data_IF_248086296611
#
_entry.id   IF_248086296611
#
_cell.length_a   1.000
_cell.length_b   1.000
_cell.length_c   1.000
_cell.angle_alpha   90.00
_cell.angle_beta   90.00
_cell.angle_gamma   90.00
#
_symmetry.space_group_name_H-M   'P 1'
#
loop_
_entity.id
_entity.type
_entity.pdbx_description
1 polymer ?
#
# COMPACT_ATOMS: atom_id res chain seq x y z
N UNK A 1 25.21 -11.95 14.51
CA UNK A 1 24.48 -12.26 15.05
C UNK A 1 23.18 -12.51 13.35
N UNK A 2 22.48 -13.59 13.17
CA UNK A 2 21.71 -14.33 11.78
C UNK A 2 20.26 -14.12 12.86
N UNK A 3 19.85 -13.01 11.92
CA UNK A 3 18.47 -12.63 12.19
C UNK A 3 17.38 -13.43 10.92
N UNK A 4 17.87 -13.94 10.32
CA UNK A 4 17.28 -14.46 9.19
C UNK A 4 17.86 -15.84 9.08
N UNK A 5 16.84 -16.68 8.75
CA UNK A 5 17.26 -18.24 8.28
C UNK A 5 17.75 -18.10 6.68
N UNK A 6 18.83 -19.15 6.36
CA UNK A 6 19.11 -18.97 4.93
C UNK A 6 18.21 -19.11 3.67
N UNK A 7 17.46 -20.31 4.02
CA UNK A 7 16.58 -20.70 3.29
C UNK A 7 14.91 -20.36 3.72
N UNK A 8 13.93 -20.69 3.64
CA UNK A 8 13.45 -20.21 2.00
C UNK A 8 14.55 -18.91 1.55
N UNK A 9 15.02 -18.94 -0.18
CA UNK A 9 14.65 -17.48 -0.50
C UNK A 9 13.64 -16.56 -0.42
N UNK A 10 13.81 -15.38 0.43
CA UNK A 10 12.69 -14.39 0.67
C UNK A 10 12.36 -13.61 -1.15
N UNK A 11 10.99 -13.41 -1.22
CA UNK A 11 10.37 -13.06 -2.30
C UNK A 11 9.89 -11.94 -2.48
N UNK A 12 10.00 -10.74 -2.28
CA UNK A 12 9.04 -9.59 -2.47
C UNK A 12 8.35 -9.35 -4.26
N UNK A 13 7.25 -9.76 -4.30
CA UNK A 13 6.47 -9.63 -5.38
C UNK A 13 5.61 -7.85 -5.83
N UNK A 14 6.81 -7.52 -5.36
CA UNK A 14 6.49 -6.03 -5.54
C UNK A 14 7.66 -4.87 -6.16
N UNK A 15 7.28 -3.86 -7.21
CA UNK A 15 7.70 -2.93 -7.85
C UNK A 15 8.28 -1.66 -6.47
N UNK A 16 7.58 -1.55 -5.57
CA UNK A 16 7.74 -0.19 -4.27
C UNK A 16 8.98 -0.09 -4.01
N UNK A 17 9.44 1.27 -4.32
CA UNK A 17 10.37 1.15 -3.53
C UNK A 17 10.33 1.16 -2.00
N UNK A 18 9.55 2.09 -1.60
CA UNK A 18 8.66 1.99 -0.19
C UNK A 18 8.81 0.57 1.07
N UNK A 19 8.30 -0.54 -0.29
CA UNK A 19 8.22 -1.67 0.50
C UNK A 19 9.67 -1.82 0.31
N UNK A 20 10.60 -2.12 -0.37
CA UNK A 20 11.87 -2.57 -0.54
C UNK A 20 12.36 -1.70 0.60
N UNK A 21 12.49 -0.45 0.77
CA UNK A 21 13.35 0.13 2.25
C UNK A 21 13.08 -0.28 2.94
N UNK A 22 11.99 -0.54 3.70
CA UNK A 22 11.55 -1.75 4.55
C UNK A 22 11.55 -2.53 5.22
N UNK A 23 12.28 -3.62 4.29
CA UNK A 23 12.59 -4.75 3.90
C UNK A 23 14.33 -4.24 4.60
N UNK A 24 14.61 -3.25 3.86
CA UNK A 24 16.16 -3.37 4.04
C UNK A 24 16.59 -2.72 5.05
N UNK A 25 15.84 -1.60 5.51
CA UNK A 25 15.73 -1.35 7.37
C UNK A 25 15.68 -2.26 8.50
N UNK A 26 15.01 -3.72 7.98
CA UNK A 26 14.72 -4.46 9.05
C UNK A 26 16.09 -5.44 8.67
N UNK A 27 17.03 -4.95 8.19
CA UNK A 27 18.09 -5.81 7.43
C UNK A 27 18.01 -7.65 7.23
N UNK A 28 16.44 -7.55 6.58
CA UNK A 28 16.38 -8.76 5.81
C UNK A 28 17.10 -8.71 4.27
N UNK A 29 17.27 -10.14 4.13
CA UNK A 29 17.87 -9.96 2.89
C UNK A 29 16.53 -11.02 1.76
N UNK A 30 16.21 -10.01 0.42
CA UNK A 30 15.59 -10.57 -0.20
C UNK A 30 15.38 -10.40 -1.62
N UNK A 31 14.81 -10.85 -2.53
CA UNK A 31 14.95 -10.56 -4.37
C UNK A 31 13.84 -9.83 -4.56
N UNK A 32 14.01 -8.82 -4.65
CA UNK A 32 12.18 -7.92 -5.32
C UNK A 32 11.75 -7.91 -6.86
N UNK A 33 11.08 -8.92 -7.38
CA UNK A 33 10.83 -8.61 -8.33
C UNK A 33 9.54 -8.45 -9.02
N UNK A 34 9.14 -8.20 -10.19
CA UNK A 34 7.98 -7.36 -10.88
C UNK A 34 7.15 -8.85 -10.98
N UNK A 35 5.50 -8.45 -9.92
CA UNK A 35 4.50 -9.28 -10.58
C UNK A 35 3.48 -8.72 -11.76
N UNK A 36 3.45 -9.12 -12.78
CA UNK A 36 2.93 -8.44 -14.23
C UNK A 36 1.35 -8.55 -13.94
N UNK A 37 0.96 -8.12 -13.00
CA UNK A 37 -0.73 -8.60 -12.88
C UNK A 37 -1.14 -7.35 -13.31
N UNK A 38 -2.75 -7.20 -13.90
CA UNK A 38 -3.62 -6.65 -14.23
C UNK A 38 -4.20 -5.72 -13.09
N UNK A 39 -3.92 -5.19 -12.22
CA UNK A 39 -3.84 -4.58 -11.13
C UNK A 39 -5.21 -3.67 -11.10
N UNK A 40 -5.39 -3.12 -12.59
CA UNK A 40 -6.69 -2.00 -12.45
C UNK A 40 -7.93 -2.60 -12.89
N UNK A 41 -7.65 -3.60 -13.72
CA UNK A 41 -8.61 -5.03 -13.83
C UNK A 41 -9.71 -4.85 -12.77
N UNK A 42 -8.38 -5.69 -12.11
CA UNK A 42 -8.76 -6.66 -10.53
C UNK A 42 -9.80 -6.08 -9.76
N UNK A 43 -8.99 -4.54 -9.55
CA UNK A 43 -9.38 -3.35 -8.86
C UNK A 43 -10.84 -3.24 -9.10
N UNK A 44 -11.19 -2.62 -10.52
CA UNK A 44 -12.24 -2.07 -11.67
C UNK A 44 -13.56 -3.68 -11.21
N UNK A 45 -12.99 -4.48 -11.41
CA UNK A 45 -13.61 -6.07 -10.89
C UNK A 45 -14.40 -6.00 -9.69
N UNK A 46 -13.60 -5.81 -8.06
CA UNK A 46 -13.76 -5.59 -7.15
C UNK A 46 -14.70 -4.58 -6.87
N UNK A 47 -14.64 -3.88 -7.48
CA UNK A 47 -15.46 -2.56 -6.85
C UNK A 47 -16.98 -2.65 -7.21
N UNK A 48 -16.80 -2.84 -8.68
CA UNK A 48 -18.40 -3.39 -9.92
C UNK A 48 -19.23 -4.39 -8.77
N UNK A 49 -17.92 -5.13 -8.66
CA UNK A 49 -18.97 -6.44 -7.57
C UNK A 49 -19.33 -6.13 -6.17
N UNK A 50 -19.18 -4.32 -5.77
CA UNK A 50 -19.49 -4.65 -4.39
C UNK A 50 -18.32 -5.37 -3.41
N UNK A 51 -17.45 -6.06 -3.91
CA UNK A 51 -16.55 -6.79 -2.64
C UNK A 51 -15.33 -5.84 -1.56
N UNK A 52 -16.09 -6.16 -0.30
CA UNK A 52 -15.23 -5.05 0.48
C UNK A 52 -13.49 -5.31 0.29
N UNK A 53 -13.35 -3.52 1.04
CA UNK A 53 -12.23 -3.20 0.72
C UNK A 53 -10.48 -4.22 1.07
N UNK A 54 -11.14 -4.44 2.13
CA UNK A 54 -10.35 -5.53 2.77
C UNK A 54 -10.09 -7.30 2.26
N UNK A 55 -11.62 -7.26 1.23
CA UNK A 55 -11.14 -8.71 0.93
C UNK A 55 -10.25 -8.66 -0.89
N UNK A 56 -11.04 -7.33 -1.31
CA UNK A 56 -10.15 -7.09 -2.36
C UNK A 56 -8.65 -6.62 -2.70
N UNK A 57 -7.59 -6.34 -1.55
CA UNK A 57 -6.61 -5.67 -0.70
C UNK A 57 -6.01 -7.21 -0.86
N UNK A 58 -6.83 -8.26 -0.42
CA UNK A 58 -6.56 -9.68 -0.41
C UNK A 58 -6.44 -10.22 -1.51
N UNK A 59 -7.05 -10.20 -2.86
CA UNK A 59 -7.65 -10.36 -3.95
C UNK A 59 -6.20 -10.28 -4.78
N UNK A 60 -6.03 -8.65 -4.85
CA UNK A 60 -4.30 -8.21 -5.34
C UNK A 60 -3.38 -8.24 -4.72
N UNK A 61 -3.31 -8.32 -3.49
CA UNK A 61 -2.06 -9.50 -2.80
C UNK A 61 -1.47 -10.79 -3.26
N UNK A 62 -2.41 -11.31 -3.35
CA UNK A 62 -2.69 -13.11 -3.71
C UNK A 62 -2.31 -12.96 -5.58
N UNK A 63 -2.78 -12.14 -6.10
CA UNK A 63 -2.91 -12.51 -7.22
C UNK A 63 -0.90 -12.11 -8.25
N UNK A 64 -0.94 -11.35 -7.19
CA UNK A 64 0.96 -10.67 -7.17
C UNK A 64 1.70 -12.04 -6.51
N UNK A 65 1.26 -12.34 -5.59
CA UNK A 65 2.31 -13.66 -4.89
C UNK A 65 2.44 -14.99 -5.50
N UNK A 66 1.17 -15.42 -5.81
CA UNK A 66 0.75 -15.90 -7.35
C UNK A 66 1.42 -16.86 -7.85
N UNK A 67 1.25 -15.32 -8.55
CA UNK A 67 2.03 -15.22 -10.42
C UNK A 67 3.68 -15.69 -10.01
N UNK A 68 4.17 -14.79 -8.77
CA UNK A 68 5.44 -15.67 -9.12
C UNK A 68 6.14 -16.64 -8.20
N UNK A 69 5.52 -17.51 -7.70
CA UNK A 69 5.48 -18.85 -6.71
C UNK A 69 5.01 -19.65 -7.44
N UNK A 70 4.47 -19.84 -8.45
CA UNK A 70 4.14 -19.90 -9.69
C UNK A 70 5.45 -20.72 -10.58
N UNK A 71 6.52 -19.90 -10.50
CA UNK A 71 7.77 -19.85 -11.20
C UNK A 71 9.01 -20.08 -9.66
N UNK A 72 8.56 -20.11 -8.55
CA UNK A 72 9.71 -19.60 -7.57
C UNK A 72 9.11 -20.83 -6.46
N UNK A 73 8.50 -21.82 -7.16
CA UNK A 73 7.92 -23.11 -6.10
C UNK A 73 8.47 -23.29 -4.80
N UNK A 74 9.66 -23.06 -4.31
CA UNK A 74 11.03 -23.26 -3.40
C UNK A 74 11.02 -22.07 -2.18
N UNK A 75 10.53 -20.78 -3.45
CA UNK A 75 10.73 -19.33 -2.52
C UNK A 75 9.28 -19.34 -1.88
N UNK A 76 10.06 -18.04 -0.46
CA UNK A 76 9.00 -17.89 0.46
C UNK A 76 8.70 -16.28 -0.41
N UNK A 77 7.44 -16.17 -1.31
CA UNK A 77 6.77 -15.11 -1.98
C UNK A 77 6.28 -14.49 -0.99
N UNK A 78 6.38 -13.27 -0.99
CA UNK A 78 5.74 -11.91 -0.02
C UNK A 78 4.76 -10.96 -1.18
N UNK A 79 3.43 -11.23 -1.05
CA UNK A 79 2.96 -10.19 -1.81
C UNK A 79 2.13 -9.34 -1.18
N UNK A 80 1.82 -8.34 -1.81
CA UNK A 80 1.02 -7.07 -0.58
C UNK A 80 0.68 -5.84 -1.62
N UNK A 81 -0.22 -5.50 -1.11
CA UNK A 81 -1.22 -4.38 -1.63
C UNK A 81 -1.89 -3.56 -0.82
N UNK A 82 -2.27 -2.22 -1.72
CA UNK A 82 -2.86 -1.12 -0.46
C UNK A 82 -3.87 -0.41 -1.11
N UNK A 83 -5.15 -0.57 -0.20
CA UNK A 83 -5.79 0.29 -0.75
C UNK A 83 -6.31 1.83 -0.37
N UNK A 84 -6.54 2.84 -0.65
CA UNK A 84 -7.29 4.04 0.04
C UNK A 84 -8.67 4.41 -0.40
N UNK A 85 -9.20 4.14 1.10
CA UNK A 85 -10.61 4.27 0.80
C UNK A 85 -11.07 5.18 1.55
N UNK A 86 -12.24 6.22 1.16
CA UNK A 86 -12.65 7.17 2.18
C UNK A 86 -14.34 7.63 2.09
N UNK A 87 -14.69 7.50 3.60
CA UNK A 87 -16.46 8.06 3.05
C UNK A 87 -16.57 9.38 2.83
N UNK A 88 -17.31 8.97 1.79
CA UNK A 88 -18.03 10.51 1.30
C UNK A 88 -18.83 11.20 1.74
N UNK A 89 -19.41 12.17 1.42
CA UNK A 89 -20.81 12.68 2.09
C UNK A 89 -22.00 12.01 2.14
N UNK A 90 -22.16 11.89 0.56
CA UNK A 90 -22.77 10.62 0.19
C UNK A 90 -23.13 9.63 0.71
N UNK A 91 -22.34 9.09 1.43
CA UNK A 91 -22.39 7.93 2.46
C UNK A 91 -21.65 6.68 1.24
N UNK A 92 -21.37 7.12 0.00
CA UNK A 92 -20.53 6.39 -0.62
C UNK A 92 -18.95 6.26 -0.12
N UNK A 93 -18.66 4.67 -0.26
CA UNK A 93 -17.23 4.67 0.18
C UNK A 93 -16.29 5.14 -0.99
N UNK A 94 -15.45 5.83 -1.33
CA UNK A 94 -14.19 6.01 -2.41
C UNK A 94 -12.99 5.96 -2.34
N UNK A 95 -12.80 4.67 -3.34
CA UNK A 95 -11.55 3.98 -3.48
C UNK A 95 -10.42 5.45 -4.34
N UNK A 96 -9.19 5.59 -3.67
CA UNK A 96 -8.45 6.27 -4.78
C UNK A 96 -7.28 5.30 -5.15
N UNK A 97 -6.41 5.99 -6.25
CA UNK A 97 -5.68 5.26 -6.93
C UNK A 97 -4.22 6.24 -6.70
N UNK A 98 -2.99 5.69 -7.41
CA UNK A 98 -2.36 6.64 -6.90
C UNK A 98 -2.80 7.93 -8.43
N UNK A 99 -2.14 9.18 -8.01
CA UNK A 99 -2.89 10.08 -9.10
C UNK A 99 -1.92 9.77 -10.03
N UNK A 100 -2.34 10.30 -11.63
CA UNK A 100 -1.50 10.05 -13.22
C UNK A 100 -0.68 11.23 -13.04
N UNK A 101 -1.11 12.26 -12.49
CA UNK A 101 -0.16 13.59 -12.34
C UNK A 101 -0.43 14.68 -11.32
N UNK A 102 0.34 15.68 -10.93
CA UNK A 102 0.05 16.67 -10.23
C UNK A 102 -1.24 17.10 -9.76
N UNK A 103 -1.93 17.21 -11.06
CA UNK A 103 -3.45 17.97 -11.02
C UNK A 103 -4.30 16.86 -10.87
N UNK A 104 -4.33 15.62 -11.06
CA UNK A 104 -4.99 14.25 -10.42
C UNK A 104 -4.28 14.42 -8.61
N UNK A 105 -3.31 14.39 -8.83
CA UNK A 105 -2.96 14.61 -7.45
C UNK A 105 -3.51 15.87 -5.89
N UNK A 106 -3.54 16.53 -6.89
CA UNK A 106 -4.49 18.16 -6.61
C UNK A 106 -6.11 18.00 -6.01
N UNK A 107 -6.65 17.00 -7.08
CA UNK A 107 -7.97 16.76 -6.94
C UNK A 107 -8.23 15.55 -5.90
N UNK A 108 -7.54 14.65 -5.59
CA UNK A 108 -7.12 13.79 -4.70
C UNK A 108 -7.23 14.00 -2.84
N UNK A 109 -5.66 15.42 -2.93
CA UNK A 109 -6.04 15.66 -1.72
C UNK A 109 -6.50 16.97 -1.21
N UNK A 110 -7.62 17.49 -2.03
CA UNK A 110 -8.70 18.17 -2.09
C UNK A 110 -9.80 17.60 -1.39
N UNK A 111 -10.27 16.18 -2.05
CA UNK A 111 -11.59 15.43 -1.85
C UNK A 111 -11.04 14.31 -0.53
N UNK A 112 -9.92 14.58 0.10
CA UNK A 112 -9.34 14.08 0.97
C UNK A 112 -9.46 15.06 2.24
N UNK A 113 -8.93 16.23 2.05
CA UNK A 113 -9.08 17.20 3.14
C UNK A 113 -10.51 17.61 3.78
N UNK A 114 -9.55 17.49 5.42
CA UNK A 114 -10.78 17.49 6.46
C UNK A 114 -11.88 16.35 6.78
N UNK A 115 -10.98 15.23 5.77
CA UNK A 115 -11.65 14.14 6.19
C UNK A 115 -11.00 12.31 7.13
N UNK A 116 -11.61 11.99 7.46
CA UNK A 116 -10.52 10.39 7.79
C UNK A 116 -10.94 9.71 6.68
N UNK A 117 -9.71 8.96 6.27
CA UNK A 117 -9.80 7.69 5.46
C UNK A 117 -9.21 6.78 6.13
N UNK A 118 -8.90 5.54 4.94
CA UNK A 118 -8.07 4.21 5.78
C UNK A 118 -7.02 3.90 4.50
N UNK A 119 -5.96 3.51 5.08
CA UNK A 119 -5.41 2.98 4.12
C UNK A 119 -5.78 0.81 4.52
N UNK A 120 -6.28 0.37 3.62
CA UNK A 120 -6.56 -1.17 3.38
C UNK A 120 -4.95 -1.89 3.40
N UNK A 121 -4.31 -2.26 3.45
CA UNK A 121 -3.06 -2.45 3.75
C UNK A 121 -2.77 -4.45 3.83
N UNK A 122 -3.66 -5.26 2.70
CA UNK A 122 -2.96 -6.48 2.69
C UNK A 122 -1.76 -7.40 2.38
N UNK A 123 -1.04 -8.44 3.20
CA UNK A 123 0.13 -9.02 3.09
C UNK A 123 -0.31 -10.48 2.93
N UNK A 124 0.42 -11.14 1.64
CA UNK A 124 0.15 -12.52 1.86
C UNK A 124 1.15 -13.20 1.30
N UNK A 125 1.45 -14.27 2.32
CA UNK A 125 2.75 -15.04 2.29
C UNK A 125 2.43 -16.86 0.78
N UNK A 126 2.99 -17.01 -0.12
CA UNK A 126 3.02 -17.62 -0.51
C UNK A 126 4.40 -18.75 -0.41
N UNK A 127 4.15 -20.31 -0.38
CA UNK A 127 5.19 -21.07 -0.76
C UNK A 127 4.46 -22.55 -0.85
N UNK A 128 5.05 -23.22 -1.81
CA UNK A 128 4.35 -24.78 -2.42
C UNK A 128 3.47 -24.53 -2.89
N UNK A 129 2.98 -24.08 -3.67
CA UNK A 129 2.27 -23.69 -4.42
C UNK A 129 0.61 -23.17 -3.63
N UNK A 130 1.21 -22.76 -2.39
CA UNK A 130 -0.46 -22.51 -1.49
C UNK A 130 0.05 -20.93 -0.71
N UNK A 131 -1.08 -20.64 -0.49
CA UNK A 131 -0.94 -19.13 0.34
C UNK A 131 -0.77 -19.86 2.24
N UNK A 132 0.11 -19.77 2.77
CA UNK A 132 0.35 -19.95 4.15
C UNK A 132 0.10 -19.00 5.17
N UNK A 133 0.33 -17.84 4.67
CA UNK A 133 -0.07 -16.47 5.75
C UNK A 133 -0.90 -15.63 5.12
N UNK A 134 -1.36 -14.43 5.87
CA UNK A 134 -2.17 -13.25 5.61
C UNK A 134 -2.49 -12.66 6.52
N UNK A 135 -1.90 -11.26 6.14
CA UNK A 135 -2.56 -9.91 7.37
C UNK A 135 -3.20 -8.58 6.52
N UNK A 136 -4.17 -8.22 7.29
CA UNK A 136 -4.54 -7.38 6.50
C UNK A 136 -5.00 -5.70 7.58
N UNK A 137 -3.56 -5.55 7.39
CA UNK A 137 -3.92 -4.41 8.58
C UNK A 137 -4.40 -2.76 7.68
N UNK A 138 -5.06 -2.11 8.60
CA UNK A 138 -6.11 -1.01 8.72
C UNK A 138 -6.11 0.48 9.15
N UNK A 139 -5.17 0.92 8.98
CA UNK A 139 -4.45 2.37 9.78
C UNK A 139 -5.52 3.46 8.57
N UNK A 140 -6.04 4.04 10.03
CA UNK A 140 -6.83 5.39 9.57
C UNK A 140 -6.11 6.64 10.10
N UNK A 141 -6.33 7.55 8.81
CA UNK A 141 -5.53 9.01 8.80
C UNK A 141 -6.77 9.74 9.02
N UNK A 142 -6.52 11.26 9.66
CA UNK A 142 -8.03 12.35 9.52
C UNK A 142 -7.15 13.17 8.93
N UNK A 143 -7.28 13.98 7.54
CA UNK A 143 -5.98 14.92 7.29
C UNK A 143 -6.82 16.23 7.88
N UNK A 144 -6.16 16.89 8.00
CA UNK A 144 -6.42 18.14 8.21
C UNK A 144 -7.17 19.38 7.10
N UNK A 145 -8.10 20.53 7.63
CA UNK A 145 -8.46 21.29 6.64
C UNK A 145 -7.33 22.44 6.37
N UNK A 146 -6.74 22.26 5.35
CA UNK A 146 -5.56 23.31 4.87
C UNK A 146 -6.07 24.21 3.86
N UNK A 147 -5.69 25.14 3.77
CA UNK A 147 -5.58 26.37 2.65
C UNK A 147 -5.23 25.86 0.82
N UNK A 148 -5.85 26.11 -0.16
CA UNK A 148 -5.30 26.10 -1.66
C UNK A 148 -3.83 26.20 -1.48
N UNK A 149 -3.24 27.79 -0.82
CA UNK A 149 -2.40 28.29 -1.00
C UNK A 149 -1.34 26.97 -0.28
N UNK A 150 -1.91 26.71 0.62
CA UNK A 150 -0.50 25.43 1.72
C UNK A 150 -0.53 24.21 0.68
N UNK A 151 -1.64 24.19 0.02
CA UNK A 151 -2.05 22.40 -0.78
C UNK A 151 -1.12 22.98 -1.93
N UNK A 152 -0.65 23.87 -2.70
CA UNK A 152 -0.44 24.68 -3.93
C UNK A 152 0.93 24.56 -3.80
N UNK A 153 1.38 24.61 -2.38
CA UNK A 153 3.33 24.41 -2.02
C UNK A 153 3.89 22.92 -2.05
N UNK A 154 2.18 22.27 -1.11
CA UNK A 154 3.12 21.11 -0.70
C UNK A 154 2.94 20.47 -2.34
N UNK A 155 2.31 20.56 -2.59
CA UNK A 155 2.44 19.93 -4.47
C UNK A 155 3.84 20.70 -5.57
N UNK A 156 4.19 21.75 -5.06
CA UNK A 156 5.13 22.31 -5.36
C UNK A 156 6.89 21.74 -4.99
N UNK A 157 6.68 21.67 -3.70
CA UNK A 157 7.08 20.64 -2.90
C UNK A 157 8.31 19.51 -3.15
N UNK A 158 7.05 18.75 -3.22
CA UNK A 158 6.69 17.52 -3.20
C UNK A 158 6.94 17.00 -4.74
N UNK A 159 6.62 17.44 -5.56
CA UNK A 159 6.84 17.06 -7.00
C UNK A 159 6.51 15.75 -7.57
N UNK A 160 6.74 15.45 -8.74
CA UNK A 160 5.56 14.37 -9.04
C UNK A 160 6.18 12.59 -7.94
N UNK A 161 7.00 13.14 -7.15
CA UNK A 161 7.12 11.91 -5.98
C UNK A 161 5.49 11.60 -5.67
N UNK A 162 4.75 12.25 -5.62
CA UNK A 162 3.47 12.34 -4.94
C UNK A 162 2.69 11.29 -5.68
N UNK A 163 3.01 10.90 -7.26
CA UNK A 163 2.50 9.75 -8.02
C UNK A 163 2.84 8.73 -7.69
N UNK A 164 3.50 8.24 -6.52
CA UNK A 164 4.45 6.88 -6.56
C UNK A 164 3.14 6.54 -5.80
N UNK A 165 2.35 7.24 -4.59
CA UNK A 165 1.47 7.03 -3.38
C UNK A 165 0.28 7.18 -4.00
N UNK A 166 -1.00 5.86 -3.72
CA UNK A 166 -2.42 6.10 -3.36
C UNK A 166 -2.36 7.73 -2.49
N UNK A 167 -3.43 8.00 -2.94
CA UNK A 167 -3.68 9.39 -2.30
C UNK A 167 -3.26 10.66 -2.53
N UNK A 168 -1.88 10.54 -3.42
CA UNK A 168 -1.50 11.85 -3.23
C UNK A 168 -0.45 11.85 -2.64
N UNK A 169 -0.17 11.70 -1.45
CA UNK A 169 0.86 11.84 -0.52
C UNK A 169 1.55 10.92 0.21
N UNK A 170 3.13 11.91 0.90
CA UNK A 170 4.03 10.60 1.46
C UNK A 170 4.05 11.04 3.08
N UNK A 171 3.82 10.12 4.00
CA UNK A 171 3.74 10.39 4.71
C UNK A 171 5.24 10.29 5.47
N UNK A 172 6.21 9.51 5.48
CA UNK A 172 7.27 9.53 5.34
C UNK A 172 8.22 11.12 4.80
N UNK A 173 7.87 11.51 4.18
CA UNK A 173 8.29 13.20 3.53
C UNK A 173 7.63 13.95 3.79
N UNK A 174 7.12 15.17 3.32
CA UNK A 174 6.73 16.13 4.04
C UNK A 174 4.98 16.11 4.02
N UNK A 175 4.30 15.28 3.64
CA UNK A 175 2.73 14.55 3.88
C UNK A 175 3.03 14.64 4.81
N UNK A 176 3.61 14.66 5.91
CA UNK A 176 3.24 14.53 7.49
C UNK A 176 2.56 15.86 7.78
N UNK A 177 2.74 16.68 7.48
CA UNK A 177 1.96 17.88 7.74
C UNK A 177 0.21 18.08 7.25
N UNK A 178 0.36 17.14 6.12
CA UNK A 178 -1.01 17.23 6.31
C UNK A 178 -2.41 16.57 7.01
N UNK A 179 -1.76 15.78 8.07
CA UNK A 179 -2.52 15.32 8.97
C UNK A 179 -2.77 15.46 10.29
N UNK A 180 -3.98 15.68 11.21
CA UNK A 180 -4.05 15.74 12.42
C UNK A 180 -4.11 14.70 13.24
N UNK A 181 -4.59 13.68 12.47
CA UNK A 181 -4.11 12.54 13.53
C UNK A 181 -3.75 11.12 12.73
N UNK A 182 -2.77 10.28 12.58
CA UNK A 182 -2.50 9.07 12.57
C UNK A 182 -2.47 8.08 13.38
N UNK A 183 -3.23 6.98 12.94
CA UNK A 183 -3.64 5.77 13.61
C UNK A 183 -3.17 4.47 13.23
N UNK A 184 -2.67 3.49 13.73
CA UNK A 184 -1.66 2.06 13.32
C UNK A 184 -0.65 2.32 13.16
N UNK A 185 -0.13 1.04 12.83
CA UNK A 185 1.30 0.99 12.19
C UNK A 185 1.94 1.88 11.05
N UNK A 186 2.89 2.40 11.58
CA UNK A 186 3.73 3.01 10.41
C UNK A 186 3.99 2.42 9.62
N UNK A 187 4.80 1.59 9.32
CA UNK A 187 4.91 0.22 7.81
C UNK A 187 4.00 0.09 7.52
N UNK A 188 2.63 0.11 8.08
CA UNK A 188 1.71 -0.45 7.55
C UNK A 188 0.89 0.91 6.44
N UNK A 189 1.44 2.00 7.12
CA UNK A 189 0.87 3.44 6.56
C UNK A 189 1.90 2.91 4.85
N UNK A 190 3.27 3.02 5.41
CA UNK A 190 3.86 2.96 4.09
C UNK A 190 3.77 2.04 3.01
N UNK A 191 2.78 1.01 3.04
CA UNK A 191 2.38 -0.13 3.19
C UNK A 191 2.82 -1.73 2.60
N UNK A 192 3.55 -1.42 3.84
CA UNK A 192 4.21 -2.96 4.53
C UNK A 192 3.95 -3.48 5.53
N UNK A 193 3.03 -3.89 6.04
CA UNK A 193 2.68 -4.08 7.99
C UNK A 193 4.43 -4.89 8.20
N UNK A 194 5.49 -4.44 8.55
CA UNK A 194 6.54 -5.15 9.62
C UNK A 194 6.55 -6.06 10.46
N UNK A 195 5.11 -5.27 11.16
CA UNK A 195 5.23 -6.31 13.22
C UNK A 195 4.80 -7.33 12.51
N UNK A 196 3.20 -7.58 12.16
CA UNK A 196 2.87 -9.07 11.81
C UNK A 196 3.69 -10.23 11.09
N UNK A 197 4.28 -8.94 9.77
CA UNK A 197 5.64 -9.98 8.88
C UNK A 197 6.42 -10.66 9.68
N UNK A 198 7.06 -9.68 10.60
CA UNK A 198 8.09 -10.59 11.21
C UNK A 198 8.11 -11.33 12.14
N UNK A 199 6.75 -11.03 12.79
CA UNK A 199 6.02 -12.45 13.53
C UNK A 199 5.75 -13.65 13.46
N UNK A 200 5.28 -13.56 11.96
CA UNK A 200 5.04 -14.77 11.06
C UNK A 200 6.14 -15.72 10.92
#
# INVERSE_FOLDING_TARGET
MILQAAEPVLVLASQSATRRTLLERAGLRFEALPAAVDEAALKESAEAEGIPPEDAAIMLAEAKAERLARRLPDALVIGCDQLLVCPMEDRSLRWFDKPADLAAARIQLLALRGRTHRLVTATVAWRGGARIWQDVSVPRLTMRSFSEDFLDAYLAAEGEALCASVGGYRLEAMGVHLFSRVEGEHSAILGLPMTPLLRF
#
